data_IF_020019803593
#
_entry.id   IF_020019803593
#
_cell.length_a   1.000
_cell.length_b   1.000
_cell.length_c   1.000
_cell.angle_alpha   90.00
_cell.angle_beta   90.00
_cell.angle_gamma   90.00
#
_symmetry.space_group_name_H-M   'P 1'
#
loop_
_entity.id
_entity.type
_entity.pdbx_description
1 polymer ?
#
# COMPACT_ATOMS: atom_id res chain seq x y z
N UNK A 1 -19.58 16.95 46.84
CA UNK A 1 -18.46 15.40 46.34
C UNK A 1 -19.31 15.27 44.68
N UNK A 2 -18.45 16.17 43.74
CA UNK A 2 -18.58 15.61 42.13
C UNK A 2 -17.86 14.20 41.71
N UNK A 3 -19.28 13.37 41.37
CA UNK A 3 -18.52 12.18 41.08
C UNK A 3 -17.39 11.76 40.16
N UNK A 4 -16.44 11.30 39.96
CA UNK A 4 -15.29 10.93 39.31
C UNK A 4 -15.91 10.92 38.15
N UNK A 5 -14.83 11.58 36.88
CA UNK A 5 -14.97 11.47 35.70
C UNK A 5 -15.24 10.25 34.97
N UNK A 6 -15.91 9.21 34.73
CA UNK A 6 -15.67 7.82 34.10
C UNK A 6 -15.81 8.32 32.97
N UNK A 7 -15.09 7.53 32.46
CA UNK A 7 -14.68 7.12 31.15
C UNK A 7 -15.97 7.52 30.09
N UNK A 8 -16.93 8.70 30.24
CA UNK A 8 -18.24 8.82 29.20
C UNK A 8 -17.62 7.99 27.88
N UNK A 9 -18.28 7.12 27.28
CA UNK A 9 -18.54 6.44 25.72
C UNK A 9 -18.84 7.69 25.35
N UNK A 10 -17.82 8.04 24.37
CA UNK A 10 -18.10 9.24 23.35
C UNK A 10 -18.95 8.16 22.44
N UNK A 11 -19.58 9.20 21.09
CA UNK A 11 -20.28 9.11 19.48
C UNK A 11 -19.05 8.41 18.49
N UNK A 12 -17.89 8.98 19.30
CA UNK A 12 -17.03 8.67 18.14
C UNK A 12 -16.62 7.28 18.62
N UNK A 13 -16.66 6.60 19.86
CA UNK A 13 -16.92 5.10 20.54
C UNK A 13 -17.27 4.15 19.70
N UNK A 14 -18.62 4.77 19.97
CA UNK A 14 -19.69 3.64 19.38
C UNK A 14 -19.55 3.47 17.88
N UNK A 15 -19.26 4.78 17.48
CA UNK A 15 -19.17 4.94 16.29
C UNK A 15 -18.26 3.79 15.61
N UNK A 16 -17.15 3.91 16.13
CA UNK A 16 -15.34 3.07 16.63
C UNK A 16 -15.93 1.53 16.71
N UNK A 17 -16.76 1.26 17.49
CA UNK A 17 -16.97 -0.07 18.05
C UNK A 17 -18.30 -0.68 16.85
N UNK A 18 -19.08 0.29 16.19
CA UNK A 18 -20.27 0.01 15.10
C UNK A 18 -19.30 -0.37 14.15
N UNK A 19 -17.82 0.22 13.28
CA UNK A 19 -16.68 -0.07 12.73
C UNK A 19 -15.83 -1.48 12.74
N UNK A 20 -15.80 -1.32 13.83
CA UNK A 20 -15.47 -2.70 14.63
C UNK A 20 -15.57 -4.15 14.26
N UNK A 21 -17.03 -3.53 14.20
CA UNK A 21 -17.88 -4.97 14.61
C UNK A 21 -18.10 -5.35 15.87
N UNK A 22 -17.94 -4.70 17.18
CA UNK A 22 -17.59 -4.78 18.42
C UNK A 22 -19.47 -4.45 18.71
N UNK A 23 -20.42 -4.35 18.17
CA UNK A 23 -21.31 -4.19 18.24
C UNK A 23 -22.24 -4.02 16.65
N UNK A 24 -23.42 -4.84 17.12
CA UNK A 24 -24.36 -3.98 15.86
C UNK A 24 -24.88 -2.91 15.72
N UNK A 25 -25.72 -2.74 14.48
CA UNK A 25 -25.95 -1.47 14.02
C UNK A 25 -27.11 -0.90 14.75
N UNK A 26 -27.74 -2.01 15.27
CA UNK A 26 -28.96 -2.06 16.56
C UNK A 26 -28.68 -1.37 17.65
N UNK A 27 -27.42 -1.64 18.05
CA UNK A 27 -27.04 -1.55 19.09
C UNK A 27 -26.43 -0.42 19.54
N UNK A 28 -25.88 -0.24 18.22
CA UNK A 28 -25.26 1.37 18.12
C UNK A 28 -26.22 2.59 17.67
N UNK A 29 -27.03 2.28 17.00
CA UNK A 29 -28.18 3.34 17.19
C UNK A 29 -29.10 3.08 18.56
N UNK A 30 -29.33 2.74 19.48
CA UNK A 30 -29.66 2.64 20.79
C UNK A 30 -28.77 2.90 21.43
N UNK A 31 -27.57 2.86 22.12
CA UNK A 31 -26.36 3.78 22.57
C UNK A 31 -26.53 5.03 22.07
N UNK A 32 -26.65 5.46 20.84
CA UNK A 32 -27.08 7.07 20.85
C UNK A 32 -27.86 7.33 20.64
N UNK A 33 -29.13 6.47 20.43
CA UNK A 33 -30.22 7.34 21.55
C UNK A 33 -30.38 7.55 22.77
N UNK A 34 -29.88 6.72 23.69
CA UNK A 34 -28.88 6.96 25.16
C UNK A 34 -28.64 8.02 25.38
N UNK A 35 -27.58 8.30 24.61
CA UNK A 35 -26.82 9.85 24.44
C UNK A 35 -27.87 11.02 23.63
N UNK A 36 -29.05 10.90 23.36
CA UNK A 36 -29.82 11.77 23.00
C UNK A 36 -29.69 12.40 21.61
N UNK A 37 -29.13 11.24 20.73
CA UNK A 37 -29.29 11.70 18.98
C UNK A 37 -30.55 10.94 18.42
N UNK A 38 -31.25 12.75 17.93
CA UNK A 38 -32.35 12.39 17.53
C UNK A 38 -32.22 11.19 16.45
N UNK A 39 -32.90 10.66 15.92
CA UNK A 39 -33.39 9.25 14.94
C UNK A 39 -32.81 9.58 13.53
N UNK A 40 -32.61 11.02 13.08
CA UNK A 40 -32.20 10.79 11.42
C UNK A 40 -30.73 11.37 11.57
N UNK A 41 -30.25 11.93 13.12
CA UNK A 41 -28.89 12.12 12.79
C UNK A 41 -27.91 10.45 13.21
N UNK A 42 -28.17 9.59 14.18
CA UNK A 42 -28.11 8.10 14.25
C UNK A 42 -28.18 7.55 12.91
N UNK A 43 -29.05 7.58 11.78
CA UNK A 43 -29.38 7.05 10.71
C UNK A 43 -28.01 7.31 9.68
N UNK A 44 -28.11 8.63 9.61
CA UNK A 44 -26.90 9.48 9.09
C UNK A 44 -25.64 9.05 9.67
N UNK A 45 -25.12 8.91 10.82
CA UNK A 45 -24.10 8.63 11.22
C UNK A 45 -23.39 7.06 11.19
N UNK A 46 -24.81 6.17 11.15
CA UNK A 46 -24.09 4.79 10.98
C UNK A 46 -23.84 4.43 9.58
N UNK A 47 -25.46 5.56 8.90
CA UNK A 47 -25.23 5.06 7.29
C UNK A 47 -23.86 5.66 6.53
N UNK A 48 -23.32 6.78 7.41
CA UNK A 48 -21.79 7.14 6.84
C UNK A 48 -20.53 6.13 6.96
N UNK A 49 -20.96 5.91 8.81
CA UNK A 49 -20.06 4.77 8.89
C UNK A 49 -19.90 3.27 8.07
N UNK A 50 -21.13 2.45 7.63
CA UNK A 50 -20.96 1.60 6.11
C UNK A 50 -21.47 2.37 5.21
N UNK A 51 -20.84 3.08 4.59
CA UNK A 51 -20.71 4.04 3.29
C UNK A 51 -18.51 3.99 3.31
N UNK A 52 -18.18 4.03 4.73
CA UNK A 52 -16.95 4.31 4.95
C UNK A 52 -16.31 2.71 5.13
N UNK A 53 -16.90 1.59 5.00
CA UNK A 53 -16.65 0.26 5.33
C UNK A 53 -16.22 -0.45 3.90
N UNK A 54 -17.56 0.09 3.20
CA UNK A 54 -17.16 -0.24 1.88
C UNK A 54 -16.12 -0.04 0.90
N UNK A 55 -16.42 1.50 0.91
CA UNK A 55 -14.79 2.09 0.63
C UNK A 55 -13.31 1.67 1.18
N UNK A 56 -13.22 1.21 2.07
CA UNK A 56 -12.17 0.58 3.24
C UNK A 56 -11.89 -0.30 2.41
N UNK A 57 -12.86 -1.54 2.04
CA UNK A 57 -13.04 -2.83 1.77
C UNK A 57 -12.42 -2.84 0.11
N UNK A 58 -13.35 -1.66 -0.51
CA UNK A 58 -12.78 -1.69 -2.19
C UNK A 58 -11.06 -1.37 -2.49
N UNK A 59 -10.85 0.32 -1.51
CA UNK A 59 -9.45 0.25 -1.26
C UNK A 59 -8.62 -0.67 -1.05
N UNK A 60 -8.95 -1.46 0.12
CA UNK A 60 -7.91 -2.77 0.78
C UNK A 60 -7.57 -3.59 -0.32
N UNK A 61 -8.90 -3.81 -1.43
CA UNK A 61 -8.28 -5.10 -2.69
C UNK A 61 -7.72 -4.32 -3.70
N UNK A 62 -7.96 -2.62 -4.55
CA UNK A 62 -7.19 -1.80 -4.75
C UNK A 62 -5.37 -2.25 -4.67
N UNK A 63 -5.18 -1.90 -3.42
CA UNK A 63 -3.80 -2.08 -2.98
C UNK A 63 -3.26 -3.33 -3.55
N UNK A 64 -4.35 -4.54 -2.93
CA UNK A 64 -3.84 -5.46 -3.12
C UNK A 64 -3.89 -5.95 -4.34
N UNK A 65 -4.69 -5.74 -5.33
CA UNK A 65 -4.26 -5.11 -6.84
C UNK A 65 -2.99 -5.12 -7.30
N UNK A 66 -2.26 -3.57 -7.14
CA UNK A 66 -0.97 -3.08 -7.24
C UNK A 66 -0.27 -3.76 -6.74
N UNK A 67 -0.49 -4.23 -5.57
CA UNK A 67 0.86 -5.35 -5.21
C UNK A 67 0.82 -6.71 -6.12
N UNK A 68 0.45 -6.72 -6.59
CA UNK A 68 0.18 -8.42 -6.86
C UNK A 68 1.46 -7.76 -8.58
N UNK A 69 0.03 -6.37 -9.00
CA UNK A 69 0.73 -6.04 -10.31
C UNK A 69 2.32 -5.51 -10.25
N UNK A 70 2.27 -4.77 -9.14
CA UNK A 70 3.97 -4.43 -8.89
C UNK A 70 4.95 -5.54 -8.78
N UNK A 71 4.71 -6.52 -8.18
CA UNK A 71 5.42 -7.65 -8.45
C UNK A 71 5.14 -8.51 -9.44
N UNK A 72 5.20 -7.78 -10.69
CA UNK A 72 5.16 -8.92 -12.09
C UNK A 72 3.79 -10.16 -11.88
N UNK A 73 3.16 -10.30 -10.91
CA UNK A 73 2.48 -11.64 -10.69
C UNK A 73 0.81 -11.18 -11.69
N UNK A 74 0.77 -10.00 -11.60
CA UNK A 74 -0.38 -9.62 -12.51
C UNK A 74 0.34 -9.04 -13.80
N UNK A 75 -0.39 -9.00 -15.03
CA UNK A 75 0.13 -8.40 -16.29
C UNK A 75 -0.85 -7.38 -16.16
N UNK A 76 -0.79 -6.44 -16.91
CA UNK A 76 -1.93 -5.11 -17.44
C UNK A 76 -3.29 -5.37 -17.27
N UNK A 77 -3.44 -6.75 -18.53
CA UNK A 77 -4.49 -7.33 -18.53
C UNK A 77 -5.55 -7.47 -17.43
N UNK A 78 -4.68 -8.34 -16.85
CA UNK A 78 -5.46 -8.77 -15.22
C UNK A 78 -5.46 -7.68 -14.19
N UNK A 79 -4.91 -6.91 -14.17
CA UNK A 79 -4.85 -6.02 -13.00
C UNK A 79 -5.90 -5.38 -13.10
N UNK A 80 -6.23 -4.74 -14.79
CA UNK A 80 -7.99 -3.99 -15.31
C UNK A 80 -8.93 -5.03 -15.00
N UNK A 81 -8.76 -6.30 -15.59
CA UNK A 81 -9.70 -7.14 -15.18
C UNK A 81 -10.64 -7.30 -13.97
N UNK A 82 -9.11 -7.56 -12.70
CA UNK A 82 -9.54 -8.03 -11.18
C UNK A 82 -10.52 -6.55 -10.86
N UNK A 83 -9.81 -4.93 -11.19
CA UNK A 83 -10.36 -4.22 -11.00
C UNK A 83 -11.57 -3.25 -11.27
N UNK A 84 -12.03 -3.62 -12.75
CA UNK A 84 -13.18 -3.65 -13.09
C UNK A 84 -14.65 -4.31 -12.26
N UNK A 85 -13.86 -5.95 -11.78
CA UNK A 85 -14.94 -6.36 -11.07
C UNK A 85 -15.39 -5.61 -10.00
N UNK A 86 -14.57 -4.86 -9.33
CA UNK A 86 -14.92 -3.56 -8.31
C UNK A 86 -15.62 -2.57 -8.31
N UNK A 87 -16.31 -3.01 -9.52
CA UNK A 87 -17.60 -1.71 -10.30
C UNK A 87 -16.55 -0.22 -10.02
N UNK A 88 -15.74 -0.42 -10.36
CA UNK A 88 -14.70 0.89 -10.87
C UNK A 88 -14.97 1.37 -12.28
N UNK A 89 -15.44 2.92 -12.48
CA UNK A 89 -15.46 3.57 -13.76
C UNK A 89 -14.21 3.09 -14.55
N UNK A 90 -14.69 3.04 -15.79
CA UNK A 90 -13.40 2.38 -16.77
C UNK A 90 -11.92 3.63 -16.88
N UNK A 91 -12.40 5.02 -16.82
CA UNK A 91 -11.69 5.94 -16.63
C UNK A 91 -10.50 5.78 -15.46
N UNK A 92 -11.58 5.38 -14.14
CA UNK A 92 -10.56 5.20 -12.89
C UNK A 92 -9.47 4.29 -13.17
N UNK A 93 -10.01 3.21 -13.32
CA UNK A 93 -8.83 1.91 -14.38
C UNK A 93 -7.93 2.24 -14.63
N UNK A 94 -7.95 3.32 -15.96
CA UNK A 94 -7.32 4.03 -16.61
C UNK A 94 -5.81 4.53 -15.65
N UNK A 95 -6.80 5.52 -15.27
CA UNK A 95 -5.78 6.38 -14.20
C UNK A 95 -5.02 5.71 -13.27
N UNK A 96 -5.21 4.71 -12.18
CA UNK A 96 -4.64 3.66 -11.36
C UNK A 96 -3.63 2.92 -12.07
N UNK A 97 -3.70 2.27 -13.95
CA UNK A 97 -3.45 1.67 -14.40
C UNK A 97 -1.91 2.75 -14.80
N UNK A 98 -1.98 4.05 -15.17
CA UNK A 98 -1.17 4.56 -15.84
C UNK A 98 -0.36 4.61 -14.84
N UNK A 99 -0.78 5.21 -12.99
CA UNK A 99 -0.21 5.68 -11.70
C UNK A 99 0.99 4.18 -11.57
N UNK A 100 0.01 3.18 -11.63
CA UNK A 100 1.16 2.53 -11.18
C UNK A 100 1.89 1.49 -12.33
N UNK A 101 1.96 2.12 -13.93
CA UNK A 101 3.05 1.52 -14.72
C UNK A 101 4.25 2.48 -14.18
N UNK A 102 4.22 4.04 -14.17
CA UNK A 102 5.26 4.70 -13.39
C UNK A 102 6.15 4.33 -11.97
N UNK A 103 5.44 3.61 -11.43
CA UNK A 103 5.64 3.34 -9.99
C UNK A 103 6.39 2.33 -10.37
N UNK A 104 6.18 1.16 -11.15
CA UNK A 104 6.86 0.00 -12.17
C UNK A 104 8.21 0.14 -12.35
N UNK A 105 8.11 1.27 -13.21
CA UNK A 105 9.06 2.04 -14.37
C UNK A 105 10.36 2.69 -13.35
N UNK A 106 9.77 2.99 -12.30
CA UNK A 106 10.59 3.54 -11.39
C UNK A 106 11.43 3.10 -10.40
N UNK A 107 11.38 1.60 -10.57
CA UNK A 107 11.59 0.31 -9.19
C UNK A 107 13.10 0.42 -9.85
N UNK A 108 14.08 0.44 -9.53
CA UNK A 108 15.72 0.61 -9.55
C UNK A 108 15.72 -1.31 -9.69
N UNK A 109 16.39 -1.75 -10.76
CA UNK A 109 16.81 -3.32 -10.65
C UNK A 109 17.12 -3.27 -9.84
N UNK A 110 17.07 -5.21 -9.02
CA UNK A 110 17.85 -5.67 -7.78
C UNK A 110 18.59 -5.91 -8.88
N UNK A 111 20.41 -4.82 -8.26
CA UNK A 111 21.49 -5.52 -8.59
C UNK A 111 22.13 -6.13 -7.57
N UNK A 112 23.34 -7.12 -7.90
CA UNK A 112 24.19 -7.37 -6.67
C UNK A 112 24.87 -6.19 -6.16
N UNK A 113 25.31 -6.74 -4.62
CA UNK A 113 26.17 -5.58 -3.82
C UNK A 113 27.60 -5.66 -4.50
N UNK A 114 27.83 -4.45 -4.06
CA UNK A 114 29.43 -3.96 -4.15
C UNK A 114 30.17 -5.37 -4.27
N UNK A 115 30.59 -6.06 -2.87
CA UNK A 115 30.98 -7.09 -2.38
C UNK A 115 30.53 -8.18 -3.40
N UNK A 116 29.43 -8.65 -3.44
CA UNK A 116 29.36 -9.64 -4.49
C UNK A 116 29.73 -9.48 -5.91
N UNK A 117 29.75 -8.44 -6.13
CA UNK A 117 30.19 -8.24 -8.00
C UNK A 117 31.39 -8.15 -7.70
N UNK A 118 32.67 -7.17 -7.22
CA UNK A 118 33.75 -7.87 -6.82
C UNK A 118 33.67 -8.93 -6.72
N UNK A 119 33.43 -9.95 -6.07
CA UNK A 119 33.74 -11.13 -5.88
C UNK A 119 33.26 -12.02 -7.65
N UNK A 120 32.73 -11.39 -7.89
CA UNK A 120 32.34 -12.55 -9.15
C UNK A 120 32.91 -12.27 -10.06
N UNK A 121 33.57 -10.76 -10.19
CA UNK A 121 34.69 -10.18 -11.29
C UNK A 121 35.92 -11.13 -10.91
N UNK A 122 36.06 -11.22 -9.68
CA UNK A 122 37.39 -11.88 -9.43
C UNK A 122 37.34 -13.27 -9.46
N UNK A 123 36.13 -14.00 -8.97
CA UNK A 123 36.20 -15.57 -9.36
C UNK A 123 35.71 -15.41 -11.04
N UNK A 124 35.80 -14.74 -11.80
CA UNK A 124 35.40 -15.04 -13.25
C UNK A 124 34.12 -15.17 -13.81
N UNK A 125 33.25 -14.90 -12.51
CA UNK A 125 31.68 -15.49 -13.23
C UNK A 125 30.93 -14.79 -13.78
N UNK A 126 31.80 -13.60 -13.45
CA UNK A 126 31.00 -12.06 -14.86
C UNK A 126 32.51 -11.65 -15.71
N UNK A 127 32.11 -10.87 -16.64
CA UNK A 127 33.24 -9.90 -17.19
C UNK A 127 33.57 -8.76 -16.56
N UNK A 128 34.77 -8.41 -16.29
CA UNK A 128 34.92 -6.82 -16.23
C UNK A 128 33.95 -5.76 -16.58
N UNK A 129 33.64 -5.69 -17.88
CA UNK A 129 32.71 -4.88 -18.09
C UNK A 129 32.02 -5.23 -17.84
N UNK A 130 30.85 -6.10 -17.17
CA UNK A 130 29.90 -6.46 -17.10
C UNK A 130 29.75 -6.09 -15.66
N UNK A 131 30.54 -6.27 -14.91
CA UNK A 131 30.70 -5.88 -13.25
C UNK A 131 30.78 -4.30 -13.05
N UNK A 132 31.99 -3.85 -14.13
CA UNK A 132 31.28 -2.36 -14.18
C UNK A 132 30.46 -1.56 -14.55
N UNK A 133 29.40 -2.14 -15.56
CA UNK A 133 27.97 -1.58 -15.34
C UNK A 133 26.87 -2.01 -14.50
N UNK A 134 27.04 -2.87 -13.70
CA UNK A 134 27.06 -3.43 -12.47
C UNK A 134 27.14 -2.16 -11.44
N UNK A 135 28.27 -2.23 -11.12
CA UNK A 135 28.56 -0.70 -10.22
C UNK A 135 28.03 0.61 -10.98
N UNK A 136 27.99 0.88 -11.86
CA UNK A 136 27.13 2.06 -12.56
C UNK A 136 25.86 2.45 -12.21
N UNK A 137 25.08 1.45 -12.59
CA UNK A 137 23.66 0.58 -11.72
C UNK A 137 23.95 0.71 -10.72
N UNK A 138 24.80 0.70 -9.29
CA UNK A 138 24.84 0.53 -8.39
C UNK A 138 24.92 2.24 -7.74
N UNK A 139 25.34 3.06 -8.80
CA UNK A 139 25.51 4.43 -8.68
C UNK A 139 27.02 5.07 -8.46
N UNK A 140 28.16 4.36 -8.20
CA UNK A 140 29.29 4.92 -8.32
C UNK A 140 30.00 5.42 -9.62
N UNK A 141 30.57 6.76 -9.56
CA UNK A 141 31.56 7.36 -10.48
C UNK A 141 32.66 6.27 -11.12
N UNK A 142 32.61 6.85 -12.34
CA UNK A 142 34.08 6.11 -12.53
C UNK A 142 35.48 6.04 -11.92
N UNK A 143 35.74 7.00 -11.01
CA UNK A 143 36.52 7.00 -9.89
C UNK A 143 36.37 5.71 -8.72
N UNK A 144 35.42 6.07 -8.42
CA UNK A 144 35.33 4.66 -7.43
C UNK A 144 35.08 3.27 -7.86
N UNK A 145 34.75 2.98 -9.39
CA UNK A 145 35.14 2.22 -10.31
C UNK A 145 36.22 1.90 -10.57
N UNK A 146 36.90 3.08 -10.97
CA UNK A 146 38.54 2.08 -11.27
C UNK A 146 39.10 2.01 -9.59
N UNK A 147 39.54 2.48 -8.47
CA UNK A 147 39.91 2.00 -7.71
C UNK A 147 39.44 0.78 -7.03
N UNK A 148 37.63 -0.18 -7.08
CA UNK A 148 37.27 -1.27 -7.20
C UNK A 148 37.96 -2.30 -7.64
N UNK A 149 37.79 -1.75 -9.16
CA UNK A 149 38.71 -2.87 -9.81
C UNK A 149 40.27 -3.40 -9.82
N UNK A 150 40.51 -2.04 -9.41
CA UNK A 150 42.25 -1.99 -9.18
C UNK A 150 42.73 -3.43 -7.68
N UNK A 151 41.51 -3.20 -7.31
CA UNK A 151 41.88 -3.73 -5.74
C UNK A 151 41.41 -5.27 -5.67
N UNK A 152 40.67 -5.35 -7.38
CA UNK A 152 40.59 -6.95 -7.44
C UNK A 152 41.25 -7.49 -7.94
N UNK A 153 42.31 -6.68 -9.03
CA UNK A 153 43.51 -7.16 -9.88
C UNK A 153 44.56 -8.27 -8.69
#
# INVERSE_FOLDING_TARGET
WAMPKEASITRSDILTAYKGRMISRAEASKLLEDMGEEYFHREFMLTAVDYKKGLELTENRIKGIRNLYKRRVYDINKARDELLKLDLPAEEVDNLMEQWYYEVKAEIPRVWTTAQTLSFIKDELITKERGITELKTIGYDDEHINVYIRSIE
#
